data_IF_381842294339
#
_entry.id   IF_381842294339
#
_cell.length_a   1.000
_cell.length_b   1.000
_cell.length_c   1.000
_cell.angle_alpha   90.00
_cell.angle_beta   90.00
_cell.angle_gamma   90.00
#
_symmetry.space_group_name_H-M   'P 1'
#
loop_
_entity.id
_entity.type
_entity.pdbx_description
1 polymer ?
#
# COMPACT_ATOMS: atom_id res chain seq x y z
N UNK A 1 3.89 -39.08 41.34
CA UNK A 1 2.83 -37.51 41.05
C UNK A 1 3.58 -36.66 40.65
N UNK A 2 3.18 -36.23 39.06
CA UNK A 2 3.62 -34.75 39.15
C UNK A 2 2.43 -34.17 38.47
N UNK A 3 2.24 -33.23 39.11
CA UNK A 3 1.18 -32.16 38.54
C UNK A 3 1.18 -31.17 37.87
N UNK A 4 0.74 -31.59 36.58
CA UNK A 4 0.67 -30.88 35.41
C UNK A 4 -0.71 -29.73 35.32
N UNK A 5 -0.28 -28.62 36.26
CA UNK A 5 -0.97 -27.50 36.11
C UNK A 5 -0.53 -26.59 34.76
N UNK A 6 -0.69 -27.13 33.16
CA UNK A 6 -1.01 -26.44 32.49
C UNK A 6 -2.26 -25.35 32.19
N UNK A 7 -2.06 -23.91 32.74
CA UNK A 7 -2.63 -23.35 32.78
C UNK A 7 -2.70 -22.53 30.85
N UNK A 8 -3.41 -23.44 30.46
CA UNK A 8 -3.88 -22.52 29.30
C UNK A 8 -4.71 -21.68 29.07
N UNK A 9 -4.19 -20.35 29.24
CA UNK A 9 -4.58 -19.48 29.05
C UNK A 9 -5.11 -18.95 27.54
N UNK A 10 -5.98 -18.77 27.38
CA UNK A 10 -7.14 -18.55 26.76
C UNK A 10 -6.23 -17.09 26.02
N UNK A 11 -5.05 -16.81 24.65
CA UNK A 11 -4.75 -15.97 24.92
C UNK A 11 -5.53 -15.11 23.69
N UNK A 12 -6.69 -13.93 24.40
CA UNK A 12 -7.30 -13.57 23.65
C UNK A 12 -6.54 -12.11 23.26
N UNK A 13 -5.67 -11.98 22.39
CA UNK A 13 -4.75 -10.94 22.17
C UNK A 13 -5.98 -9.75 21.37
N UNK A 14 -5.24 -8.46 21.59
CA UNK A 14 -6.44 -6.76 20.93
C UNK A 14 -6.08 -6.93 20.05
N UNK A 15 -6.44 -6.01 19.33
CA UNK A 15 -6.47 -5.49 17.67
C UNK A 15 -6.79 -4.06 18.15
N UNK A 16 -6.35 -3.32 17.32
CA UNK A 16 -6.97 -1.98 16.38
C UNK A 16 -7.65 -2.54 14.73
N UNK A 17 -7.98 -2.51 14.65
CA UNK A 17 -9.05 -2.89 13.24
C UNK A 17 -9.24 -1.98 12.34
N UNK A 18 -8.37 -1.47 11.35
CA UNK A 18 -9.20 -0.22 10.59
C UNK A 18 -9.81 -0.39 9.59
N UNK A 19 -11.30 0.08 9.58
CA UNK A 19 -11.82 -0.37 8.88
C UNK A 19 -11.87 0.24 7.13
N UNK A 20 -11.43 1.12 7.07
CA UNK A 20 -10.71 1.16 5.83
C UNK A 20 -10.34 0.50 4.27
N UNK A 21 -9.17 0.08 5.35
CA UNK A 21 -8.67 -0.82 4.50
C UNK A 21 -8.60 -2.55 4.90
N UNK A 22 -9.30 -2.80 5.92
CA UNK A 22 -9.46 -4.22 6.66
C UNK A 22 -8.40 -4.43 6.71
N UNK A 23 -7.08 -3.63 7.78
CA UNK A 23 -5.98 -4.01 8.23
C UNK A 23 -6.20 -4.07 9.46
N UNK A 24 -5.47 -5.24 10.26
CA UNK A 24 -5.33 -4.98 11.84
C UNK A 24 -3.77 -4.91 12.30
N UNK A 25 -4.21 -4.67 13.30
CA UNK A 25 -2.55 -3.71 14.48
C UNK A 25 -2.91 -4.26 15.60
N UNK A 26 -1.82 -5.25 15.93
CA UNK A 26 -2.29 -6.08 17.35
C UNK A 26 -1.51 -5.06 18.38
N UNK A 27 -2.19 -5.18 19.86
CA UNK A 27 -1.93 -4.41 20.36
C UNK A 27 -1.06 -5.76 21.83
N UNK A 28 0.52 -5.20 21.41
CA UNK A 28 1.08 -5.99 22.58
C UNK A 28 0.40 -5.51 24.12
N UNK A 29 0.50 -6.52 25.31
CA UNK A 29 -0.38 -6.29 26.08
C UNK A 29 1.03 -5.61 27.11
N UNK A 30 2.05 -6.04 26.60
CA UNK A 30 3.83 -6.19 27.46
C UNK A 30 3.94 -4.36 27.35
N UNK A 31 4.03 -3.72 26.19
CA UNK A 31 3.72 -2.61 26.05
C UNK A 31 2.85 -1.33 27.11
N UNK A 32 3.78 -0.82 27.78
CA UNK A 32 2.76 0.41 28.57
C UNK A 32 2.36 1.06 27.88
N UNK A 33 2.78 1.74 26.81
CA UNK A 33 2.90 3.32 25.88
C UNK A 33 2.45 2.44 24.32
N UNK A 34 1.62 2.58 23.36
CA UNK A 34 1.28 2.40 22.26
C UNK A 34 0.78 3.58 21.47
N UNK A 35 2.47 4.08 20.45
CA UNK A 35 2.18 5.12 19.98
C UNK A 35 1.45 5.13 18.42
N UNK A 36 0.93 5.79 18.20
CA UNK A 36 0.00 5.62 17.02
C UNK A 36 0.09 6.97 16.09
N UNK A 37 0.40 7.29 14.75
CA UNK A 37 1.10 8.00 13.64
C UNK A 37 1.78 7.44 12.33
N UNK A 38 2.21 8.92 11.96
CA UNK A 38 2.85 8.63 10.72
C UNK A 38 5.17 8.34 11.13
N UNK A 39 5.45 7.77 10.45
CA UNK A 39 7.02 7.13 10.74
C UNK A 39 7.70 8.32 10.31
N UNK A 40 8.89 9.06 11.13
CA UNK A 40 9.94 10.22 9.92
C UNK A 40 11.40 9.27 10.75
N UNK A 41 12.35 9.97 10.23
CA UNK A 41 13.96 9.69 10.41
C UNK A 41 13.97 9.73 12.30
N UNK A 42 13.11 10.47 12.74
CA UNK A 42 13.42 10.62 14.20
C UNK A 42 11.87 9.77 14.82
N UNK A 43 10.90 9.40 14.49
CA UNK A 43 10.01 9.07 15.31
C UNK A 43 9.60 7.98 14.93
N UNK A 44 9.70 6.35 15.20
CA UNK A 44 9.19 5.67 14.62
C UNK A 44 7.87 5.06 15.77
N UNK A 45 6.56 5.18 15.24
CA UNK A 45 5.48 4.76 16.20
C UNK A 45 4.84 3.42 16.12
N UNK A 46 4.61 2.65 17.06
CA UNK A 46 4.55 1.59 17.09
C UNK A 46 3.53 0.84 16.22
N UNK A 47 2.32 1.96 16.14
CA UNK A 47 1.33 1.74 15.08
C UNK A 47 1.63 2.81 13.79
N UNK A 48 2.21 2.40 12.79
CA UNK A 48 2.29 2.66 11.97
C UNK A 48 1.32 3.05 10.68
N UNK A 49 0.90 4.06 10.33
CA UNK A 49 -0.41 4.54 9.74
C UNK A 49 -0.10 4.76 8.22
N UNK A 50 1.19 4.78 7.94
CA UNK A 50 1.47 5.34 6.71
C UNK A 50 0.74 4.44 5.51
N UNK A 51 0.62 3.61 5.56
CA UNK A 51 0.24 2.38 5.07
C UNK A 51 -1.06 2.37 4.41
N UNK A 52 -1.80 3.00 5.61
CA UNK A 52 -3.26 3.58 5.17
C UNK A 52 -3.74 4.30 4.42
N UNK A 53 -5.01 4.21 3.45
CA UNK A 53 -5.37 5.36 3.00
C UNK A 53 -6.21 6.38 3.93
N UNK A 54 -5.70 7.84 3.34
CA UNK A 54 -5.87 9.06 3.63
C UNK A 54 -4.91 9.24 5.30
N UNK A 55 -3.75 8.52 5.23
CA UNK A 55 -3.27 8.72 5.93
C UNK A 55 -2.00 9.47 6.46
N UNK A 56 -2.42 11.33 5.09
CA UNK A 56 -1.80 12.83 5.41
C UNK A 56 -2.64 13.40 6.43
N UNK A 57 -3.89 13.10 6.93
CA UNK A 57 -4.72 13.89 7.40
C UNK A 57 -3.52 13.59 9.29
N UNK A 58 -3.20 12.40 9.08
CA UNK A 58 -2.69 11.82 10.58
C UNK A 58 -1.21 12.26 11.13
N UNK A 59 -1.10 12.90 12.15
CA UNK A 59 -0.10 13.37 12.71
C UNK A 59 0.86 12.26 12.78
N UNK A 60 2.18 12.41 13.07
CA UNK A 60 3.89 11.61 13.47
C UNK A 60 3.79 10.96 14.61
N UNK A 61 3.15 11.57 15.72
CA UNK A 61 3.10 11.51 16.93
C UNK A 61 1.28 12.21 16.86
N UNK A 62 0.31 11.56 16.77
CA UNK A 62 -1.28 11.93 16.83
C UNK A 62 -1.86 11.39 18.13
N UNK A 63 -1.74 9.69 18.34
CA UNK A 63 -2.43 9.69 19.72
C UNK A 63 -1.74 8.10 20.22
N UNK A 64 -1.74 8.69 21.14
CA UNK A 64 -1.11 6.60 22.11
C UNK A 64 -2.34 6.06 22.82
N UNK A 65 -2.40 5.32 22.50
CA UNK A 65 -2.96 3.89 23.86
C UNK A 65 -2.29 3.82 25.23
N UNK A 66 -2.46 3.97 26.55
CA UNK A 66 -1.55 3.63 27.18
C UNK A 66 -2.40 2.07 28.09
N UNK A 67 -1.86 1.74 28.55
CA UNK A 67 -2.26 -0.07 29.66
C UNK A 67 -1.62 0.26 31.10
N UNK A 68 -2.94 0.39 31.53
CA UNK A 68 -3.08 0.39 33.13
C UNK A 68 -3.22 -0.98 33.65
N UNK A 69 -3.15 -1.83 34.03
CA UNK A 69 -3.57 -2.96 34.98
C UNK A 69 -4.74 -3.47 34.08
N UNK A 70 -4.52 -4.13 32.96
CA UNK A 70 -5.55 -4.31 32.17
C UNK A 70 -6.58 -3.75 31.51
N UNK A 71 -6.33 -2.56 31.70
CA UNK A 71 -7.02 -1.56 30.72
C UNK A 71 -6.57 -0.51 29.39
N UNK A 72 -7.22 0.02 28.77
CA UNK A 72 -6.64 0.74 27.95
C UNK A 72 -7.60 2.13 27.79
N UNK A 73 -6.97 3.22 27.65
CA UNK A 73 -6.74 4.37 27.56
C UNK A 73 -6.47 4.88 26.40
N UNK A 74 -7.05 6.07 25.45
CA UNK A 74 -6.42 6.68 24.49
C UNK A 74 -6.43 8.26 24.51
N UNK A 75 -5.08 8.37 23.87
CA UNK A 75 -4.19 9.99 24.58
C UNK A 75 -4.59 10.54 22.90
N UNK A 76 -4.73 11.37 22.85
CA UNK A 76 -4.62 12.53 21.70
C UNK A 76 -3.05 13.34 21.83
N UNK A 77 -2.55 13.45 21.16
CA UNK A 77 -1.18 13.99 21.71
C UNK A 77 -0.89 15.94 21.23
N UNK A 78 -2.32 16.18 21.23
CA UNK A 78 -2.12 17.32 20.36
C UNK A 78 -1.86 17.37 18.95
N UNK A 79 -2.79 16.14 18.07
CA UNK A 79 -2.68 16.29 16.71
C UNK A 79 -3.42 17.09 15.96
N UNK A 80 -3.35 17.53 14.80
CA UNK A 80 -3.39 18.50 13.90
C UNK A 80 -5.14 18.41 13.68
N UNK A 81 -5.57 16.93 13.49
CA UNK A 81 -6.62 17.21 13.12
C UNK A 81 -7.27 16.79 13.89
N UNK A 82 -6.78 16.25 15.19
CA UNK A 82 -7.53 15.94 16.33
C UNK A 82 -8.49 14.24 16.36
N UNK A 83 -8.45 13.66 17.12
CA UNK A 83 -8.56 12.37 17.48
C UNK A 83 -10.32 12.28 18.24
N UNK A 84 -10.70 11.43 17.87
CA UNK A 84 -12.62 11.37 17.93
C UNK A 84 -12.83 9.87 19.00
N UNK A 85 -13.28 9.85 19.58
CA UNK A 85 -13.85 8.33 20.46
C UNK A 85 -14.92 8.19 20.29
N UNK A 86 -15.84 7.33 19.68
CA UNK A 86 -17.08 7.05 19.28
C UNK A 86 -17.89 8.40 18.57
N UNK A 87 -17.22 8.96 17.81
CA UNK A 87 -17.90 10.42 17.48
C UNK A 87 -17.51 11.76 17.77
N UNK A 88 -17.17 11.30 19.67
CA UNK A 88 -16.82 12.74 20.41
C UNK A 88 -15.33 12.81 20.25
N UNK A 89 -14.98 14.22 20.09
CA UNK A 89 -13.55 15.01 20.24
C UNK A 89 -13.09 14.42 21.06
N UNK A 90 -11.86 14.33 21.58
CA UNK A 90 -11.12 14.40 23.04
C UNK A 90 -10.29 15.49 23.02
N UNK A 91 -10.04 15.79 24.11
CA UNK A 91 -9.17 17.22 24.51
C UNK A 91 -7.83 16.58 24.59
N UNK A 92 -6.84 17.05 23.90
CA UNK A 92 -5.75 17.00 23.90
C UNK A 92 -5.41 16.51 25.38
N UNK A 93 -4.01 15.31 25.35
CA UNK A 93 -3.36 15.24 26.28
C UNK A 93 -4.10 14.31 27.40
N UNK A 94 -5.37 14.56 27.96
CA UNK A 94 -6.07 13.80 28.36
C UNK A 94 -6.86 12.33 28.30
N UNK A 95 -6.84 11.68 29.18
CA UNK A 95 -6.78 10.04 29.60
C UNK A 95 -8.78 9.92 28.69
N UNK A 96 -9.18 9.10 28.12
CA UNK A 96 -9.86 8.75 28.00
C UNK A 96 -10.18 6.83 28.01
N UNK A 97 -10.99 6.20 28.40
CA UNK A 97 -11.10 5.04 28.50
C UNK A 97 -11.75 3.91 27.40
N UNK A 98 -10.75 3.46 26.54
CA UNK A 98 -11.02 2.76 25.73
C UNK A 98 -11.69 0.79 26.01
N UNK A 99 -12.51 0.87 25.41
CA UNK A 99 -13.47 -0.05 25.76
C UNK A 99 -13.41 -1.16 24.29
N UNK A 100 -14.13 -2.42 24.40
CA UNK A 100 -14.07 -3.38 23.30
C UNK A 100 -14.93 -2.79 22.22
N UNK A 101 -15.08 -2.84 21.15
CA UNK A 101 -16.22 -2.37 19.94
C UNK A 101 -16.32 -0.84 20.09
N UNK A 102 -15.33 -0.11 20.85
CA UNK A 102 -15.05 1.50 19.99
C UNK A 102 -14.37 1.85 19.28
N UNK A 103 -14.80 2.74 18.82
CA UNK A 103 -14.60 3.44 17.45
C UNK A 103 -13.35 4.78 17.32
N UNK A 104 -12.28 4.33 16.96
CA UNK A 104 -11.39 5.49 17.37
C UNK A 104 -11.37 6.04 15.69
N UNK A 105 -11.56 7.67 15.61
CA UNK A 105 -11.07 8.54 14.56
C UNK A 105 -9.80 9.10 14.32
N UNK A 106 -9.30 8.82 13.70
CA UNK A 106 -8.04 9.87 13.43
C UNK A 106 -7.95 10.75 12.64
N UNK A 107 -8.66 12.29 12.84
CA UNK A 107 -9.44 13.39 11.93
C UNK A 107 -10.25 13.27 11.60
N UNK A 108 -10.92 13.98 11.24
CA UNK A 108 -12.51 14.52 10.82
C UNK A 108 -12.79 13.62 9.77
N UNK A 109 -14.34 13.09 9.51
CA UNK A 109 -15.02 12.75 8.43
C UNK A 109 -14.32 11.02 8.38
N UNK A 110 -14.23 10.41 9.25
CA UNK A 110 -14.27 9.12 9.38
C UNK A 110 -13.21 8.74 8.22
N UNK A 111 -12.14 9.11 7.71
CA UNK A 111 -11.51 8.71 7.18
C UNK A 111 -10.32 7.87 7.32
N UNK A 112 -10.00 7.93 8.40
CA UNK A 112 -8.93 6.80 9.15
C UNK A 112 -9.34 6.59 10.40
N UNK A 113 -10.38 5.40 10.73
CA UNK A 113 -11.41 4.62 11.56
C UNK A 113 -10.83 3.42 12.23
N UNK A 114 -10.90 3.53 13.65
CA UNK A 114 -9.78 2.05 13.71
C UNK A 114 -11.24 1.43 14.56
N UNK A 115 -11.56 0.59 14.97
CA UNK A 115 -12.27 -0.85 16.48
C UNK A 115 -11.28 -1.30 17.02
N UNK A 116 -11.34 -1.08 18.19
CA UNK A 116 -11.07 -1.54 19.24
C UNK A 116 -11.29 -2.69 19.82
N UNK A 117 -10.86 -3.85 19.34
CA UNK A 117 -11.62 -5.52 19.15
C UNK A 117 -10.64 -6.55 20.02
N UNK A 118 -11.03 -7.74 19.72
CA UNK A 118 -10.76 -9.25 20.03
C UNK A 118 -9.75 -9.63 18.59
N UNK A 119 -8.36 -9.64 18.56
CA UNK A 119 -7.93 -10.22 17.48
C UNK A 119 -8.67 -11.99 17.08
N UNK A 120 -9.15 -11.92 15.72
CA UNK A 120 -9.78 -13.50 15.47
C UNK A 120 -8.84 -14.01 15.26
N UNK A 121 -8.25 -14.83 15.86
CA UNK A 121 -7.18 -16.17 15.29
C UNK A 121 -8.33 -17.28 14.73
N UNK A 122 -8.44 -17.11 13.69
CA UNK A 122 -9.23 -18.39 12.94
C UNK A 122 -7.83 -19.38 12.79
N UNK A 123 -8.49 -20.17 14.08
CA UNK A 123 -7.84 -21.48 14.26
C UNK A 123 -8.54 -22.61 13.04
N UNK A 124 -8.03 -22.89 12.36
CA UNK A 124 -8.89 -24.24 11.04
C UNK A 124 -7.71 -25.44 12.11
N UNK A 125 -8.48 -25.94 13.30
CA UNK A 125 -8.52 -27.30 13.51
C UNK A 125 -8.62 -28.03 12.36
N UNK A 126 -7.69 -28.30 11.66
CA UNK A 126 -8.00 -29.92 10.76
C UNK A 126 -7.61 -31.12 11.70
N UNK A 127 -8.98 -31.36 12.12
CA UNK A 127 -8.99 -32.51 12.97
C UNK A 127 -10.64 -32.96 11.93
N UNK A 128 -11.11 -33.49 11.32
CA UNK A 128 -12.19 -34.44 10.89
C UNK A 128 -12.94 -35.46 11.69
N UNK A 129 -13.68 -35.73 12.62
CA UNK A 129 -14.20 -37.17 12.31
C UNK A 129 -15.87 -36.07 12.52
N UNK A 130 -16.97 -36.50 11.98
CA UNK A 130 -18.32 -36.31 11.38
C UNK A 130 -19.34 -37.06 12.33
N UNK A 131 -19.88 -36.20 12.87
CA UNK A 131 -21.36 -36.80 13.25
C UNK A 131 -22.65 -35.41 12.49
N UNK A 132 -23.20 -35.61 11.73
CA UNK A 132 -24.16 -34.45 11.03
C UNK A 132 -25.37 -34.11 11.72
N UNK A 133 -26.21 -33.33 11.07
CA UNK A 133 -26.47 -32.20 10.22
C UNK A 133 -26.77 -31.03 10.95
N UNK A 134 -26.97 -29.34 10.11
CA UNK A 134 -27.37 -29.33 8.35
C UNK A 134 -27.08 -27.89 8.13
N UNK A 135 -26.65 -28.14 6.72
CA UNK A 135 -26.64 -27.33 5.69
C UNK A 135 -27.38 -26.03 6.08
N UNK A 136 -26.64 -24.84 5.54
CA UNK A 136 -26.90 -23.83 5.03
C UNK A 136 -25.47 -23.47 4.08
N UNK A 137 -25.96 -23.35 2.55
CA UNK A 137 -24.71 -22.30 1.64
C UNK A 137 -24.57 -21.54 1.88
N UNK A 138 -23.27 -20.85 1.65
CA UNK A 138 -22.31 -20.23 1.24
C UNK A 138 -21.41 -20.54 -0.08
N UNK A 139 -21.73 -19.46 -1.09
CA UNK A 139 -20.56 -20.13 -2.34
C UNK A 139 -19.50 -19.43 -2.04
N UNK A 140 -18.80 -20.39 -1.65
CA UNK A 140 -17.00 -20.46 -2.27
C UNK A 140 -16.42 -19.56 -3.64
N UNK A 141 -16.46 -18.29 -3.31
CA UNK A 141 -14.78 -17.62 -3.66
C UNK A 141 -13.94 -17.93 -2.91
N UNK A 142 -13.14 -19.15 -3.12
CA UNK A 142 -11.60 -18.91 -2.35
C UNK A 142 -11.18 -18.17 -3.19
N UNK A 143 -10.77 -16.77 -2.90
CA UNK A 143 -9.94 -15.76 -3.29
C UNK A 143 -8.61 -16.02 -2.53
N UNK A 144 -7.75 -17.05 -3.10
CA UNK A 144 -6.40 -17.34 -2.89
C UNK A 144 -5.58 -16.01 -2.74
N UNK A 145 -5.57 -15.26 -1.72
CA UNK A 145 -5.03 -13.73 -1.69
C UNK A 145 -3.68 -14.33 -1.48
N UNK A 146 -2.73 -14.65 -2.36
CA UNK A 146 -1.28 -14.48 -2.33
C UNK A 146 -0.89 -13.13 -2.41
N UNK A 147 -0.39 -12.85 -1.22
CA UNK A 147 0.46 -11.63 -0.80
C UNK A 147 0.94 -11.62 -2.59
N UNK A 148 0.58 -10.00 -2.77
CA UNK A 148 1.34 -9.35 -4.52
C UNK A 148 2.46 -8.56 -3.99
N UNK A 149 3.34 -9.91 -3.62
CA UNK A 149 5.27 -9.79 -3.83
C UNK A 149 5.51 -9.79 -4.61
N UNK A 150 5.43 -8.68 -5.46
CA UNK A 150 5.79 -8.21 -6.70
C UNK A 150 7.43 -8.89 -7.06
N UNK A 151 6.76 -10.17 -7.83
CA UNK A 151 8.13 -10.75 -8.23
C UNK A 151 9.52 -10.28 -8.86
N UNK A 152 10.51 -10.56 -8.49
CA UNK A 152 11.52 -9.58 -9.03
C UNK A 152 11.86 -9.68 -10.62
N UNK A 153 11.61 -10.67 -11.30
CA UNK A 153 11.02 -10.66 -12.99
C UNK A 153 9.85 -9.72 -13.68
N UNK A 154 8.53 -9.96 -12.57
CA UNK A 154 7.76 -8.92 -13.24
C UNK A 154 7.95 -7.64 -13.80
N UNK A 155 9.36 -7.32 -12.23
CA UNK A 155 9.55 -5.53 -12.24
C UNK A 155 10.56 -6.07 -13.53
N UNK A 156 11.74 -6.53 -13.71
CA UNK A 156 12.00 -6.43 -15.28
C UNK A 156 12.03 -6.17 -16.17
N UNK A 157 10.69 -7.01 -16.45
CA UNK A 157 9.92 -7.45 -17.89
C UNK A 157 9.40 -5.80 -17.78
N UNK A 158 8.57 -5.30 -16.90
CA UNK A 158 7.92 -4.10 -16.85
C UNK A 158 8.81 -2.97 -17.45
N UNK A 159 10.19 -2.90 -16.74
CA UNK A 159 10.91 -2.55 -17.06
C UNK A 159 11.73 -2.39 -18.80
N UNK A 160 11.48 -3.77 -19.31
CA UNK A 160 12.25 -3.95 -20.55
C UNK A 160 11.18 -3.56 -21.50
N UNK A 161 9.73 -3.80 -21.28
CA UNK A 161 8.59 -3.02 -21.50
C UNK A 161 8.33 -1.65 -22.36
N UNK A 162 8.69 -0.90 -20.62
CA UNK A 162 8.76 0.71 -20.76
C UNK A 162 10.04 1.06 -21.84
N UNK A 163 11.47 0.30 -21.80
CA UNK A 163 12.15 0.65 -22.59
C UNK A 163 12.15 0.60 -24.00
N UNK A 164 11.77 -0.77 -24.34
CA UNK A 164 10.85 -0.98 -26.27
C UNK A 164 10.27 0.14 -26.57
N UNK A 165 8.95 0.10 -25.67
CA UNK A 165 7.79 1.40 -26.38
C UNK A 165 9.05 2.71 -26.49
N UNK A 166 9.76 2.48 -25.43
CA UNK A 166 10.81 4.35 -25.62
C UNK A 166 11.23 4.34 -27.17
N UNK A 167 12.41 3.32 -27.20
CA UNK A 167 12.62 2.63 -29.01
C UNK A 167 12.06 2.92 -29.51
N UNK A 168 10.80 2.15 -29.83
CA UNK A 168 9.79 2.34 -30.99
C UNK A 168 9.32 4.01 -31.19
N UNK A 169 8.96 4.71 -30.11
CA UNK A 169 8.71 5.93 -30.59
C UNK A 169 9.60 6.35 -31.07
N UNK A 170 11.13 6.13 -30.55
CA UNK A 170 12.65 6.84 -31.25
C UNK A 170 12.37 6.47 -32.77
N UNK A 171 12.50 4.87 -33.04
CA UNK A 171 12.99 4.51 -34.24
C UNK A 171 11.97 4.90 -35.41
N UNK A 172 10.78 5.10 -35.21
CA UNK A 172 9.58 5.23 -36.12
C UNK A 172 9.50 7.15 -36.72
N UNK A 173 10.41 7.95 -35.39
CA UNK A 173 10.22 9.40 -35.60
C UNK A 173 11.44 9.52 -36.70
N UNK A 174 11.13 9.80 -37.83
CA UNK A 174 11.66 10.07 -39.15
C UNK A 174 12.14 11.55 -38.97
N UNK A 175 13.97 11.83 -39.02
CA UNK A 175 14.81 13.10 -39.57
C UNK A 175 14.86 13.53 -37.91
N UNK A 176 16.13 14.11 -38.03
CA UNK A 176 17.05 14.82 -36.91
C UNK A 176 17.62 14.74 -35.57
N UNK A 177 18.37 13.26 -36.01
CA UNK A 177 19.15 12.79 -35.24
C UNK A 177 20.50 13.73 -33.94
N UNK A 178 19.83 14.85 -34.07
CA UNK A 178 20.92 15.91 -33.03
C UNK A 178 19.99 16.51 -32.10
N UNK A 179 18.84 16.73 -32.09
CA UNK A 179 18.27 17.90 -31.52
C UNK A 179 17.77 16.79 -30.19
N UNK A 180 17.43 15.85 -30.90
CA UNK A 180 16.33 14.84 -29.43
C UNK A 180 17.21 14.21 -28.42
N UNK A 181 18.04 13.79 -28.72
CA UNK A 181 19.31 13.39 -27.59
C UNK A 181 19.10 13.59 -26.16
N UNK A 182 18.85 14.99 -25.92
CA UNK A 182 18.90 15.77 -24.79
C UNK A 182 17.55 15.45 -23.99
N UNK A 183 16.54 14.97 -24.67
CA UNK A 183 15.33 15.21 -23.88
C UNK A 183 15.27 13.48 -23.68
N UNK A 184 15.61 12.52 -24.90
CA UNK A 184 15.20 10.88 -24.42
C UNK A 184 16.43 10.85 -23.35
N UNK A 185 17.54 11.48 -22.77
CA UNK A 185 18.34 10.94 -21.94
C UNK A 185 17.87 11.22 -20.23
N UNK A 186 17.14 12.75 -20.61
CA UNK A 186 16.39 12.88 -19.35
C UNK A 186 15.14 12.65 -18.96
N UNK A 187 14.65 11.91 -20.10
CA UNK A 187 13.50 10.91 -19.71
C UNK A 187 13.76 9.56 -19.23
N UNK A 188 14.96 8.83 -19.96
CA UNK A 188 15.51 7.66 -19.22
C UNK A 188 15.98 7.98 -17.60
N UNK A 189 17.00 9.18 -17.32
CA UNK A 189 17.29 9.78 -15.83
C UNK A 189 16.23 9.71 -14.94
N UNK A 190 14.83 9.85 -15.29
CA UNK A 190 13.87 10.34 -14.85
C UNK A 190 13.32 9.00 -14.68
N UNK A 191 12.89 8.01 -15.24
CA UNK A 191 12.95 6.37 -15.18
C UNK A 191 13.96 6.28 -14.12
N UNK A 192 15.18 6.13 -14.70
CA UNK A 192 16.25 5.25 -13.08
C UNK A 192 15.65 6.23 -11.81
N UNK A 193 15.68 7.41 -11.89
CA UNK A 193 15.28 7.84 -10.34
C UNK A 193 13.90 7.37 -9.92
N UNK A 194 12.84 7.37 -10.19
CA UNK A 194 11.71 6.45 -9.87
C UNK A 194 12.16 4.76 -9.55
N UNK A 195 12.57 4.56 -10.70
CA UNK A 195 13.32 3.20 -9.88
C UNK A 195 14.08 2.68 -9.05
N UNK A 196 14.62 3.66 -7.93
CA UNK A 196 15.52 3.87 -6.79
C UNK A 196 14.89 4.42 -6.19
N UNK A 197 14.89 3.58 -4.99
CA UNK A 197 14.15 3.45 -3.70
C UNK A 197 14.26 4.48 -2.48
N UNK A 198 15.48 4.95 -2.92
CA UNK A 198 16.39 6.64 -2.04
C UNK A 198 16.08 7.46 -2.21
N UNK A 199 15.77 7.99 -3.74
CA UNK A 199 15.32 8.95 -4.35
C UNK A 199 13.84 9.89 -4.26
N UNK A 200 13.22 10.67 -4.07
CA UNK A 200 11.95 11.47 -3.59
C UNK A 200 11.26 11.23 -5.39
N UNK A 201 10.10 10.54 -5.45
CA UNK A 201 9.38 10.34 -6.01
C UNK A 201 9.07 11.44 -7.18
N UNK A 202 8.69 12.50 -6.55
CA UNK A 202 8.35 13.66 -7.22
C UNK A 202 9.42 14.14 -8.36
N UNK A 203 10.85 14.12 -7.99
CA UNK A 203 11.81 14.58 -8.51
C UNK A 203 11.64 14.14 -9.94
N UNK A 204 11.38 12.57 -9.94
CA UNK A 204 11.41 11.45 -11.52
C UNK A 204 10.24 12.12 -12.08
N UNK A 205 9.29 12.17 -11.86
CA UNK A 205 7.84 13.16 -12.34
C UNK A 205 8.08 14.21 -12.92
N UNK A 206 9.08 14.81 -12.11
CA UNK A 206 9.44 16.62 -12.70
C UNK A 206 10.66 16.68 -13.85
N UNK A 207 11.82 15.54 -14.00
CA UNK A 207 12.53 15.03 -14.54
C UNK A 207 11.93 14.46 -16.34
N UNK A 208 11.18 13.67 -16.31
CA UNK A 208 10.27 12.93 -17.34
C UNK A 208 9.28 14.44 -17.96
N UNK A 209 8.87 14.91 -17.06
CA UNK A 209 8.18 16.10 -17.85
C UNK A 209 8.99 17.26 -18.43
N UNK A 210 9.65 17.37 -17.69
CA UNK A 210 10.87 18.13 -18.37
C UNK A 210 11.78 17.46 -19.57
N UNK A 211 11.81 16.27 -19.66
CA UNK A 211 12.15 15.58 -20.81
C UNK A 211 11.23 15.83 -21.97
N UNK A 212 9.69 15.37 -21.89
CA UNK A 212 9.01 15.77 -22.94
C UNK A 212 8.43 17.15 -23.25
N UNK A 213 9.10 18.37 -22.37
CA UNK A 213 8.36 19.90 -22.40
C UNK A 213 9.63 19.98 -23.15
N UNK A 214 10.92 19.58 -23.35
CA UNK A 214 11.94 19.66 -24.23
C UNK A 214 12.17 18.96 -25.47
N UNK A 215 11.48 18.11 -25.55
CA UNK A 215 10.76 17.27 -26.92
C UNK A 215 10.17 18.19 -27.95
N UNK A 216 9.20 18.51 -26.59
CA UNK A 216 7.77 19.40 -27.25
C UNK A 216 7.94 20.91 -27.86
N UNK A 217 9.15 21.62 -27.52
CA UNK A 217 9.76 22.86 -27.74
C UNK A 217 10.68 22.66 -28.25
N UNK A 218 11.13 21.76 -28.47
CA UNK A 218 12.73 21.45 -29.91
C UNK A 218 11.96 21.42 -30.82
N UNK A 219 10.64 20.77 -30.96
CA UNK A 219 10.54 19.97 -32.08
C UNK A 219 9.78 20.92 -32.86
N UNK A 220 10.15 22.01 -33.79
CA UNK A 220 9.15 22.34 -34.62
C UNK A 220 9.21 21.42 -35.97
N UNK A 221 7.76 21.59 -36.31
CA UNK A 221 7.35 20.86 -37.79
C UNK A 221 6.70 19.41 -37.31
N UNK A 222 5.32 18.90 -37.37
CA UNK A 222 4.85 18.01 -37.25
C UNK A 222 4.86 17.19 -38.47
N UNK A 223 6.27 16.22 -38.44
CA UNK A 223 6.43 16.02 -39.94
C UNK A 223 6.39 13.99 -39.53
N UNK A 224 5.23 13.74 -39.89
CA UNK A 224 4.54 12.57 -39.43
C UNK A 224 5.09 11.60 -38.70
N UNK A 225 4.51 11.61 -37.55
CA UNK A 225 5.06 10.58 -35.96
C UNK A 225 3.68 9.56 -36.75
N UNK A 226 3.72 8.36 -36.99
CA UNK A 226 2.31 7.37 -37.35
C UNK A 226 1.53 7.13 -35.75
N UNK A 227 0.72 8.24 -36.12
CA UNK A 227 -0.07 7.81 -34.99
C UNK A 227 -0.34 6.55 -34.41
N UNK A 228 -0.17 5.72 -34.99
CA UNK A 228 -0.66 4.35 -34.76
C UNK A 228 1.19 3.87 -33.65
N UNK A 229 1.98 4.19 -33.85
CA UNK A 229 3.03 3.92 -33.22
C UNK A 229 3.14 4.62 -31.60
N UNK A 230 2.96 5.95 -31.60
CA UNK A 230 2.16 6.94 -30.30
C UNK A 230 1.31 5.94 -29.20
N UNK A 231 0.28 5.09 -30.54
CA UNK A 231 -1.08 4.61 -29.33
C UNK A 231 0.00 3.08 -28.71
N UNK A 232 0.81 2.55 -29.58
CA UNK A 232 0.89 1.46 -29.81
C UNK A 232 2.25 1.73 -28.46
N UNK A 233 3.53 2.78 -28.15
CA UNK A 233 4.13 2.55 -27.10
C UNK A 233 3.48 3.54 -25.98
N UNK A 234 2.51 4.41 -25.59
CA UNK A 234 1.47 4.86 -24.94
C UNK A 234 1.13 3.54 -24.28
N UNK A 235 0.64 2.64 -25.08
CA UNK A 235 0.39 0.84 -24.10
C UNK A 235 0.94 0.38 -23.73
N UNK A 236 2.09 0.36 -24.00
CA UNK A 236 2.85 -0.30 -23.94
C UNK A 236 3.90 0.20 -22.44
N UNK A 237 3.97 1.28 -22.72
CA UNK A 237 4.23 2.13 -21.37
C UNK A 237 3.26 1.84 -20.17
N UNK A 238 2.05 2.16 -20.20
CA UNK A 238 1.23 2.16 -19.43
C UNK A 238 1.24 0.50 -19.10
N UNK A 239 1.28 -0.60 -20.10
CA UNK A 239 0.89 -2.18 -19.54
C UNK A 239 2.68 -2.27 -18.86
N UNK A 240 3.75 -1.91 -18.94
CA UNK A 240 5.26 -1.69 -18.26
C UNK A 240 4.92 -0.51 -17.18
N UNK A 241 4.42 -0.05 -17.09
CA UNK A 241 3.87 0.70 -15.58
C UNK A 241 3.31 -0.36 -14.84
N UNK A 242 2.03 -0.78 -15.42
CA UNK A 242 1.12 -1.33 -14.32
C UNK A 242 1.84 -2.66 -13.82
N UNK A 243 2.44 -2.87 -14.92
CA UNK A 243 3.37 -4.19 -14.63
C UNK A 243 4.36 -4.19 -13.31
N UNK A 244 5.17 -3.00 -13.61
CA UNK A 244 6.07 -2.82 -12.39
C UNK A 244 5.93 -2.61 -10.83
N UNK A 245 4.83 -1.71 -11.03
CA UNK A 245 4.25 -1.23 -9.76
C UNK A 245 3.25 -2.40 -8.89
N UNK A 246 2.58 -2.96 -10.02
CA UNK A 246 0.89 -4.14 -9.08
C UNK A 246 1.69 -5.87 -9.60
N UNK A 247 2.64 -6.24 -10.70
CA UNK A 247 3.10 -7.58 -11.16
C UNK A 247 2.14 -7.65 -11.90
N UNK A 248 0.67 -7.27 -12.10
CA UNK A 248 -0.38 -7.31 -12.88
C UNK A 248 -0.66 -6.36 -14.51
N UNK A 249 -1.41 -6.65 -15.79
CA UNK A 249 -1.11 -5.90 -16.26
C UNK A 249 -2.91 -6.38 -16.88
N UNK A 250 -3.81 -5.70 -16.99
CA UNK A 250 -5.32 -5.92 -17.11
C UNK A 250 -6.00 -6.56 -16.49
N UNK A 251 -5.39 -7.06 -15.33
CA UNK A 251 -5.92 -8.25 -14.31
C UNK A 251 -5.39 -9.56 -14.27
N UNK A 252 -4.39 -9.72 -15.29
CA UNK A 252 -3.46 -11.13 -15.60
C UNK A 252 -2.30 -10.76 -14.89
N UNK A 253 -1.85 -11.88 -14.26
CA UNK A 253 -0.14 -11.76 -13.86
C UNK A 253 0.88 -12.40 -14.48
N UNK A 254 1.98 -11.90 -14.47
CA UNK A 254 3.06 -12.93 -15.58
C UNK A 254 3.18 -14.02 -15.87
N UNK A 255 3.22 -14.71 -14.08
CA UNK A 255 2.73 -16.22 -15.16
C UNK A 255 1.27 -16.91 -15.19
N UNK A 256 0.31 -16.04 -15.79
CA UNK A 256 -0.66 -16.46 -16.14
C UNK A 256 -0.97 -16.67 -17.72
N UNK A 257 -0.10 -15.15 -18.14
CA UNK A 257 0.48 -14.83 -19.67
C UNK A 257 1.64 -15.56 -20.20
N UNK A 258 2.62 -16.26 -19.09
CA UNK A 258 3.45 -17.47 -19.83
C UNK A 258 2.53 -18.71 -20.07
N UNK A 259 1.55 -18.97 -19.02
CA UNK A 259 0.61 -20.01 -19.45
C UNK A 259 0.12 -20.31 -20.78
N UNK A 260 -0.58 -19.10 -21.02
CA UNK A 260 -1.46 -19.25 -22.42
C UNK A 260 -0.66 -18.87 -23.95
N UNK A 261 0.76 -18.58 -23.43
CA UNK A 261 1.81 -18.53 -24.41
C UNK A 261 2.45 -20.42 -24.77
N UNK A 262 1.97 -21.00 -24.06
CA UNK A 262 2.60 -22.29 -23.86
C UNK A 262 1.86 -23.84 -24.56
N UNK A 263 0.50 -23.25 -24.97
CA UNK A 263 -0.41 -23.85 -25.39
C UNK A 263 -0.15 -23.51 -27.13
#
# INVERSE_FOLDING_TARGET
>A
MQNLSTSQKTGLSLELFHVQSNTSFELSPNLPVIRIGKPNEQIAPDINVLALPNADIVSRLHAEIQVEENTYYIIDLGSSNGTFLNSLKLEPKKRYPLNLGDKIDLGQKENVTFIFQYKQNFVYTSDSTLTHPAKVLQPQIVENKQQLQVDRPSKLVGLVLMIVGILIISANTRIGFFIHIPGVLLCIAGVVVLSQRQFNRKIGWVLIGLGVAVMLFTGNIFASVNLFAILASSALLFAGYQLFNTGKVLNYGLHSVRKLLKR
#
